data_IF_623963821219
#
_entry.id   IF_623963821219
#
_cell.length_a   1.000
_cell.length_b   1.000
_cell.length_c   1.000
_cell.angle_alpha   90.00
_cell.angle_beta   90.00
_cell.angle_gamma   90.00
#
_symmetry.space_group_name_H-M   'P 1'
#
loop_
_entity.id
_entity.type
_entity.pdbx_description
1 polymer ?
#
# COMPACT_ATOMS: atom_id res chain seq x y z
N UNK A 1 -11.22 39.31 -19.35
CA UNK A 1 -9.96 38.62 -19.96
C UNK A 1 -9.17 37.87 -19.59
N UNK A 2 -9.60 36.59 -19.38
CA UNK A 2 -9.51 35.75 -18.49
C UNK A 2 -7.80 36.08 -16.81
N UNK A 3 -8.33 36.53 -16.02
CA UNK A 3 -7.89 36.47 -14.15
C UNK A 3 -7.83 34.73 -14.31
N UNK A 4 -6.27 34.42 -14.26
CA UNK A 4 -6.03 33.51 -13.91
C UNK A 4 -5.00 33.13 -13.08
N UNK A 5 -6.05 33.12 -11.80
CA UNK A 5 -5.77 33.05 -10.31
C UNK A 5 -4.39 32.22 -10.18
N UNK A 6 -3.61 32.63 -9.86
CA UNK A 6 -2.55 31.71 -9.88
C UNK A 6 -2.47 30.88 -8.44
N UNK A 7 -3.56 30.11 -8.23
CA UNK A 7 -3.79 29.47 -6.93
C UNK A 7 -3.99 28.07 -7.29
N UNK A 8 -4.12 27.44 -8.34
CA UNK A 8 -4.11 26.12 -8.83
C UNK A 8 -3.35 24.96 -9.24
N UNK A 9 -1.98 25.21 -8.85
CA UNK A 9 -0.88 24.26 -9.12
C UNK A 9 -0.01 23.71 -8.32
N UNK A 10 -0.22 24.31 -6.83
CA UNK A 10 0.75 23.56 -6.13
C UNK A 10 -0.18 22.67 -4.85
N UNK A 11 -1.21 22.07 -5.26
CA UNK A 11 -2.04 21.34 -4.49
C UNK A 11 -1.62 20.06 -4.35
N UNK A 12 -0.87 19.63 -5.42
CA UNK A 12 -0.49 18.21 -5.89
C UNK A 12 0.41 17.22 -4.78
N UNK A 13 1.30 17.80 -4.18
CA UNK A 13 2.36 17.29 -3.53
C UNK A 13 2.59 17.88 -1.99
N UNK A 14 1.44 17.38 -1.27
CA UNK A 14 1.64 17.15 0.18
C UNK A 14 0.03 17.12 0.97
N UNK A 15 -0.59 15.88 0.33
CA UNK A 15 -1.63 15.64 1.16
C UNK A 15 -0.82 14.34 2.15
N UNK A 16 -0.96 14.53 3.65
CA UNK A 16 -0.36 13.91 4.83
C UNK A 16 -1.89 13.31 4.98
N UNK A 17 -2.70 13.33 3.96
CA UNK A 17 -3.87 11.65 4.31
C UNK A 17 -3.61 10.91 3.20
N UNK A 18 -3.58 9.49 3.67
CA UNK A 18 -2.77 8.62 3.01
C UNK A 18 -4.69 8.16 2.41
N UNK A 19 -4.84 8.57 1.30
CA UNK A 19 -6.04 8.18 0.52
C UNK A 19 -7.12 7.45 0.67
N UNK A 20 -7.85 7.02 0.93
CA UNK A 20 -8.65 5.91 0.88
C UNK A 20 -8.45 4.79 0.00
N UNK A 21 -8.64 3.69 0.60
CA UNK A 21 -8.24 2.76 -0.64
C UNK A 21 -9.16 2.76 -1.63
N UNK A 22 -9.31 3.10 -2.95
CA UNK A 22 -10.15 3.00 -3.72
C UNK A 22 -10.66 1.35 -4.24
N UNK A 23 -12.35 0.83 -4.04
CA UNK A 23 -12.98 -0.04 -4.51
C UNK A 23 -12.55 -0.05 -5.82
N UNK A 24 -11.87 -1.62 -6.33
CA UNK A 24 -12.02 -1.91 -7.76
C UNK A 24 -10.56 -1.38 -8.10
N UNK A 25 -9.70 -0.40 -7.52
CA UNK A 25 -8.37 -0.70 -8.10
C UNK A 25 -7.69 -0.97 -7.43
N UNK A 26 -6.27 -1.51 -8.10
CA UNK A 26 -4.65 -1.96 -7.33
C UNK A 26 -4.24 -0.54 -6.57
N UNK A 27 -4.38 -1.02 -4.82
CA UNK A 27 -3.49 0.25 -4.35
C UNK A 27 -2.35 -0.10 -4.27
N UNK A 28 -1.02 0.73 -4.59
CA UNK A 28 -0.09 0.66 -4.59
C UNK A 28 0.52 0.66 -2.80
N UNK A 29 1.40 -0.42 -2.77
CA UNK A 29 1.25 -0.23 -1.05
C UNK A 29 3.21 -0.76 -1.07
N UNK A 30 4.06 -0.29 0.14
CA UNK A 30 5.50 -0.97 0.16
C UNK A 30 5.39 -1.45 1.66
N UNK A 31 5.85 -2.42 1.80
CA UNK A 31 6.64 -3.22 2.86
C UNK A 31 7.96 -3.60 3.07
N UNK A 32 8.42 -4.02 4.47
CA UNK A 32 9.83 -4.00 4.40
C UNK A 32 10.05 -5.60 4.81
N UNK A 33 10.83 -6.05 3.72
CA UNK A 33 11.26 -7.54 4.33
C UNK A 33 11.81 -7.82 5.73
N UNK A 34 11.46 -8.74 5.90
CA UNK A 34 11.49 -8.96 7.48
C UNK A 34 13.12 -9.81 7.74
N UNK A 35 13.77 -10.05 6.75
CA UNK A 35 14.70 -10.47 6.41
C UNK A 35 15.90 -9.31 5.99
N UNK A 36 15.71 -9.14 4.86
CA UNK A 36 16.95 -7.95 4.65
C UNK A 36 16.81 -6.37 5.31
N UNK A 37 15.33 -6.02 5.30
CA UNK A 37 14.74 -5.09 5.44
C UNK A 37 14.91 -4.00 4.09
N UNK A 38 14.89 -4.35 2.97
CA UNK A 38 14.36 -3.93 1.71
C UNK A 38 13.24 -3.64 1.41
N UNK A 39 12.54 -2.49 0.59
CA UNK A 39 11.59 -1.72 0.76
C UNK A 39 10.82 -2.40 -0.51
N UNK A 40 9.87 -3.47 -0.59
CA UNK A 40 9.35 -3.94 -1.74
C UNK A 40 8.01 -3.24 -1.70
N UNK A 41 7.49 -3.19 -3.06
CA UNK A 41 6.71 -3.02 -3.62
C UNK A 41 5.42 -4.52 -3.88
N UNK A 42 4.10 -3.83 -3.14
CA UNK A 42 3.01 -4.75 -3.82
C UNK A 42 1.79 -3.86 -3.74
N UNK A 43 0.74 -4.53 -4.80
CA UNK A 43 -0.37 -3.96 -5.10
C UNK A 43 -1.47 -4.80 -3.98
N UNK A 44 -2.25 -3.74 -3.69
CA UNK A 44 -3.70 -4.33 -2.68
C UNK A 44 -4.86 -4.13 -3.44
N UNK A 45 -5.52 -5.39 -3.73
CA UNK A 45 -7.21 -4.89 -4.31
C UNK A 45 -7.99 -5.31 -3.05
N UNK A 46 -8.68 -4.36 -2.46
CA UNK A 46 -9.48 -4.37 -1.63
C UNK A 46 -11.03 -4.99 -2.10
N UNK A 47 -11.24 -4.83 -3.50
CA UNK A 47 -12.39 -5.82 -3.62
C UNK A 47 -12.20 -7.91 -3.59
N UNK A 48 -10.65 -8.02 -3.73
CA UNK A 48 -10.40 -9.11 -2.92
C UNK A 48 -11.23 -9.35 -1.73
N UNK A 49 -11.23 -8.87 -0.64
CA UNK A 49 -11.58 -9.22 0.45
C UNK A 49 -10.66 -8.28 1.53
N UNK A 50 -11.67 -7.93 2.46
CA UNK A 50 -10.92 -6.72 3.92
C UNK A 50 -9.49 -7.82 4.32
N UNK A 51 -9.34 -8.98 4.32
CA UNK A 51 -8.58 -9.62 5.15
C UNK A 51 -8.02 -10.46 4.01
N UNK A 52 -6.62 -10.91 3.73
CA UNK A 52 -5.78 -11.20 2.90
C UNK A 52 -4.45 -11.61 3.70
N UNK A 53 -3.93 -12.90 3.43
CA UNK A 53 -2.83 -13.05 3.71
C UNK A 53 -2.44 -14.37 2.50
N UNK A 54 -1.08 -13.99 2.02
CA UNK A 54 -0.16 -14.37 0.80
C UNK A 54 0.74 -14.12 0.79
N UNK A 55 2.04 -14.77 0.31
CA UNK A 55 3.21 -15.06 0.12
C UNK A 55 3.96 -14.33 -1.06
N UNK A 56 4.53 -13.19 -0.54
CA UNK A 56 5.44 -12.40 -1.40
C UNK A 56 6.69 -13.08 -1.46
N UNK A 57 7.70 -13.16 -2.86
CA UNK A 57 9.14 -13.34 -2.51
C UNK A 57 9.99 -11.52 -2.69
N UNK A 58 10.58 -11.47 -1.31
CA UNK A 58 12.23 -10.51 -1.89
C UNK A 58 12.28 -9.90 -2.78
N UNK A 59 12.34 -9.12 -3.54
CA UNK A 59 12.83 -8.80 -4.73
C UNK A 59 14.48 -8.74 -5.05
N UNK A 60 15.22 -8.29 -3.45
CA UNK A 60 16.78 -8.50 -3.49
C UNK A 60 16.89 -9.97 -2.96
N UNK A 61 16.36 -10.42 -2.11
CA UNK A 61 16.94 -11.72 -1.06
C UNK A 61 16.63 -12.99 -1.37
N UNK A 62 15.31 -12.83 -2.21
CA UNK A 62 14.23 -14.08 -3.09
C UNK A 62 13.96 -14.70 -1.26
N UNK A 63 13.98 -14.30 -0.80
CA UNK A 63 13.40 -15.22 0.66
C UNK A 63 11.21 -14.77 0.47
N UNK A 64 10.59 -15.55 1.05
CA UNK A 64 9.01 -15.85 0.95
C UNK A 64 9.08 -14.53 2.50
N UNK A 65 8.34 -13.73 2.15
CA UNK A 65 7.52 -13.43 3.54
C UNK A 65 6.34 -13.22 3.24
N UNK A 66 5.71 -13.79 4.50
CA UNK A 66 3.60 -14.18 4.24
C UNK A 66 3.52 -12.07 4.74
N UNK A 67 2.77 -11.64 3.71
CA UNK A 67 2.14 -10.27 3.45
C UNK A 67 0.69 -10.60 4.38
N UNK A 68 0.57 -9.95 5.64
CA UNK A 68 -0.96 -10.19 6.16
C UNK A 68 -1.24 -8.46 5.98
N UNK A 69 -2.89 -8.56 5.28
CA UNK A 69 -3.53 -7.24 4.70
C UNK A 69 -5.18 -7.11 5.29
N UNK A 70 -4.96 -6.19 6.44
CA UNK A 70 -6.73 -6.08 7.04
C UNK A 70 -7.18 -4.69 6.58
N UNK A 71 -8.05 -4.51 6.51
CA UNK A 71 -8.59 -2.85 5.59
C UNK A 71 -10.05 -3.25 6.50
N UNK A 72 -9.86 -1.83 6.96
CA UNK A 72 -11.00 -1.38 8.14
C UNK A 72 -12.39 -1.09 7.28
N UNK A 73 -13.30 -1.63 7.47
CA UNK A 73 -14.70 -1.38 6.30
C UNK A 73 -15.12 0.00 6.84
N UNK A 74 -14.92 0.84 7.98
CA UNK A 74 -15.69 2.17 7.78
C UNK A 74 -14.50 3.42 7.45
N UNK A 75 -12.97 2.89 8.16
CA UNK A 75 -12.08 4.25 7.68
C UNK A 75 -11.43 3.27 6.48
N UNK A 76 -11.55 2.74 5.70
CA UNK A 76 -10.61 2.38 4.44
C UNK A 76 -9.34 2.16 4.79
N UNK A 77 -9.20 2.05 6.38
CA UNK A 77 -7.68 2.00 6.54
C UNK A 77 -7.17 0.95 6.18
N UNK A 78 -5.82 0.68 5.58
CA UNK A 78 -4.76 -0.41 5.21
C UNK A 78 -3.73 -0.40 6.43
N UNK A 79 -4.21 -1.75 7.00
CA UNK A 79 -3.07 -1.81 7.52
C UNK A 79 -2.16 -3.42 7.18
N UNK A 80 -0.57 -3.37 7.07
CA UNK A 80 0.03 -3.81 6.43
C UNK A 80 0.99 -4.37 7.65
N UNK A 81 1.15 -5.72 7.31
CA UNK A 81 2.03 -6.28 8.30
C UNK A 81 2.62 -7.90 7.99
N UNK A 82 3.78 -7.82 7.60
CA UNK A 82 4.50 -8.57 6.99
C UNK A 82 5.42 -9.81 8.74
N UNK A 83 5.90 -11.08 7.80
CA UNK A 83 6.56 -11.68 8.77
C UNK A 83 7.15 -12.62 7.96
N UNK A 84 8.68 -13.48 8.24
CA UNK A 84 9.17 -14.54 7.57
C UNK A 84 8.56 -15.70 7.62
N UNK A 85 8.19 -16.61 6.82
CA UNK A 85 7.86 -17.58 6.34
C UNK A 85 9.13 -18.72 7.18
N UNK A 86 8.46 -19.50 8.10
CA UNK A 86 9.56 -19.84 8.89
C UNK A 86 9.47 -21.39 8.07
N UNK A 87 10.91 -21.78 7.80
CA UNK A 87 11.08 -23.34 7.09
C UNK A 87 10.79 -24.05 8.02
#
# INVERSE_FOLDING_TARGET
MPDFDDDDFEDFINDEEGLPLKPGLLNPVTWHCARCGEANATSVDPSAGFEQEYVEDCTVCCRPNVIFINIDEESLRLTLRNELEYE
#
